data_IF_570398846911
#
_entry.id   IF_570398846911
#
_cell.length_a   1.000
_cell.length_b   1.000
_cell.length_c   1.000
_cell.angle_alpha   90.00
_cell.angle_beta   90.00
_cell.angle_gamma   90.00
#
_symmetry.space_group_name_H-M   'P 1'
#
loop_
_entity.id
_entity.type
_entity.pdbx_description
1 polymer ?
#
# COMPACT_ATOMS: atom_id res chain seq x y z
N UNK A 1 9.37 13.33 8.72
CA UNK A 1 7.56 12.97 8.41
C UNK A 1 7.25 11.41 8.96
N UNK A 2 6.53 11.53 10.07
CA UNK A 2 6.24 9.69 10.53
C UNK A 2 5.38 8.69 9.99
N UNK A 3 5.53 7.86 9.48
CA UNK A 3 4.89 6.98 9.04
C UNK A 3 5.04 5.37 9.24
N UNK A 4 4.16 5.22 9.73
CA UNK A 4 4.25 3.81 10.77
C UNK A 4 3.24 2.61 9.63
N UNK A 5 3.89 1.38 9.39
CA UNK A 5 2.87 0.41 8.77
C UNK A 5 2.30 -0.44 10.53
N UNK A 6 0.92 0.21 10.71
CA UNK A 6 0.15 -0.32 11.68
C UNK A 6 -0.08 -1.68 11.88
N UNK A 7 -0.63 -2.39 10.32
CA UNK A 7 -1.02 -3.56 9.94
C UNK A 7 -0.47 -3.93 8.53
N UNK A 8 0.03 -5.12 8.02
CA UNK A 8 0.04 -5.08 7.22
C UNK A 8 0.07 -7.01 7.42
N UNK A 9 -1.07 -7.34 6.52
CA UNK A 9 -1.55 -9.19 6.13
C UNK A 9 -1.46 -9.49 4.91
N UNK A 10 -0.82 -10.33 4.46
CA UNK A 10 -0.78 -11.20 3.29
C UNK A 10 -2.40 -11.61 2.49
N UNK A 11 -2.38 -10.88 1.03
CA UNK A 11 -3.74 -11.42 0.71
C UNK A 11 -3.48 -11.85 -0.63
N UNK A 12 -4.51 -12.68 -1.26
CA UNK A 12 -4.25 -12.88 -2.77
C UNK A 12 -5.39 -12.82 -3.42
N UNK A 13 -5.35 -11.50 -4.28
CA UNK A 13 -6.61 -11.43 -5.18
C UNK A 13 -6.15 -10.80 -6.42
N UNK A 14 -6.51 -12.10 -7.16
CA UNK A 14 -6.26 -11.70 -8.95
C UNK A 14 -7.46 -10.38 -9.40
N UNK A 15 -6.48 -9.22 -9.94
CA UNK A 15 -7.44 -8.29 -10.83
C UNK A 15 -6.87 -8.39 -12.48
N UNK A 16 -7.40 -8.13 -13.24
CA UNK A 16 -7.53 -7.86 -14.46
C UNK A 16 -6.14 -7.76 -15.13
N UNK A 17 -4.94 -7.09 -14.63
CA UNK A 17 -4.06 -6.39 -14.89
C UNK A 17 -2.88 -6.33 -13.62
N UNK A 18 -3.42 -6.80 -12.31
CA UNK A 18 -2.46 -7.22 -11.09
C UNK A 18 -2.88 -7.75 -10.45
N UNK A 19 -2.14 -8.30 -9.49
CA UNK A 19 -2.53 -9.21 -8.18
C UNK A 19 -2.29 -8.25 -6.60
N UNK A 20 -3.15 -8.30 -6.09
CA UNK A 20 -3.47 -7.28 -4.56
C UNK A 20 -2.77 -8.96 -3.72
N UNK A 21 -1.34 -8.44 -3.01
CA UNK A 21 -0.31 -9.28 -2.45
C UNK A 21 -0.54 -9.20 -1.59
N UNK A 22 -0.42 -7.99 -0.58
CA UNK A 22 -1.02 -7.45 0.90
C UNK A 22 -2.20 -6.15 0.62
N UNK A 23 -2.53 -5.95 1.97
CA UNK A 23 -3.00 -4.75 1.94
C UNK A 23 -2.46 -4.34 3.94
N UNK A 24 -3.01 -3.15 3.60
CA UNK A 24 -2.15 -2.69 5.16
C UNK A 24 -2.86 -1.08 5.63
N UNK A 25 -2.56 -0.96 6.39
CA UNK A 25 -3.17 0.03 7.30
C UNK A 25 -2.31 0.78 7.81
N UNK A 26 -1.95 2.57 7.79
CA UNK A 26 -0.77 3.21 7.82
C UNK A 26 -1.39 4.41 8.79
N UNK A 27 -0.55 4.77 9.62
CA UNK A 27 -0.17 6.16 10.01
C UNK A 27 0.60 6.92 10.09
N UNK A 28 0.05 8.28 9.99
CA UNK A 28 0.75 9.39 8.87
C UNK A 28 0.79 10.49 9.86
N UNK A 29 1.86 10.95 10.33
CA UNK A 29 1.48 12.13 11.05
C UNK A 29 -0.08 11.93 12.13
N UNK A 30 -0.64 12.82 11.51
CA UNK A 30 -2.39 13.02 12.48
C UNK A 30 -3.45 12.41 11.75
N UNK A 31 -3.03 11.86 10.40
CA UNK A 31 -4.13 10.44 9.83
C UNK A 31 -4.02 9.59 9.85
N UNK A 32 -4.55 8.57 9.83
CA UNK A 32 -4.78 6.90 9.46
C UNK A 32 -4.78 6.82 7.83
N UNK A 33 -4.38 6.15 7.18
CA UNK A 33 -4.51 5.23 5.89
C UNK A 33 -5.55 3.88 6.29
N UNK A 34 -6.76 3.95 5.77
CA UNK A 34 -6.87 2.40 6.06
C UNK A 34 -6.96 1.25 4.27
N UNK A 35 -6.86 0.07 4.82
CA UNK A 35 -7.13 -0.76 3.79
C UNK A 35 -6.55 -0.63 2.41
N UNK A 36 -5.07 0.15 2.19
CA UNK A 36 -4.15 0.90 0.95
C UNK A 36 -3.51 -0.33 0.48
N UNK A 37 -3.17 -0.64 -0.31
CA UNK A 37 -2.79 -2.39 -1.13
C UNK A 37 -1.03 -2.39 -1.70
N UNK A 38 -0.81 -3.42 -1.47
CA UNK A 38 0.72 -3.76 -2.44
C UNK A 38 0.37 -4.69 -3.03
N UNK A 39 0.38 -4.51 -4.44
CA UNK A 39 -0.12 -5.31 -5.80
C UNK A 39 1.33 -5.34 -6.63
N UNK A 40 1.21 -6.81 -7.14
CA UNK A 40 2.09 -7.44 -8.10
C UNK A 40 1.29 -6.75 -9.58
N UNK A 41 2.26 -5.66 -10.80
CA UNK A 41 2.04 -5.40 -11.93
C UNK A 41 1.44 -7.04 -12.72
N UNK A 42 0.36 -7.02 -13.36
CA UNK A 42 1.15 -8.57 -14.30
C UNK A 42 1.88 -8.26 -15.85
N UNK A 43 1.82 -7.43 -15.75
CA UNK A 43 3.00 -6.43 -17.07
C UNK A 43 4.27 -6.32 -17.09
N UNK A 44 4.74 -6.04 -15.90
CA UNK A 44 6.12 -5.49 -15.50
C UNK A 44 6.59 -6.23 -14.41
N UNK A 45 5.52 -7.03 -13.31
CA UNK A 45 6.47 -7.79 -12.50
C UNK A 45 6.80 -7.02 -11.86
N UNK A 46 6.19 -5.88 -11.31
CA UNK A 46 6.82 -4.94 -9.97
C UNK A 46 5.46 -4.81 -9.49
N UNK A 47 6.22 -4.75 -8.15
CA UNK A 47 5.33 -4.40 -6.65
C UNK A 47 5.03 -3.47 -6.94
N UNK A 48 3.88 -2.49 -6.56
CA UNK A 48 3.32 -1.29 -6.26
C UNK A 48 2.62 -1.07 -4.98
N UNK A 49 2.12 0.03 -4.78
CA UNK A 49 1.19 0.50 -3.88
C UNK A 49 -0.25 1.63 -4.40
N UNK A 50 -1.38 0.60 -4.11
CA UNK A 50 -2.70 1.80 -4.24
C UNK A 50 -2.86 1.92 -2.70
N UNK A 51 -3.30 3.78 -2.83
CA UNK A 51 -3.78 4.10 -1.37
C UNK A 51 -5.17 3.97 -2.17
N UNK A 52 -6.56 3.96 -1.12
CA UNK A 52 -7.67 4.20 -1.14
C UNK A 52 -8.16 5.59 -1.45
N UNK A 53 -9.02 5.99 -2.91
CA UNK A 53 -9.73 6.59 -3.13
C UNK A 53 -10.93 7.24 -2.33
N UNK A 54 -11.10 8.31 -3.19
CA UNK A 54 -12.55 9.17 -3.04
C UNK A 54 -13.86 7.48 -2.46
N UNK A 55 -13.36 6.69 -3.53
CA UNK A 55 -14.99 5.70 -3.58
C UNK A 55 -15.40 4.84 -2.53
N UNK A 56 -14.36 5.04 -1.32
CA UNK A 56 -14.91 4.49 0.04
C UNK A 56 -14.77 5.53 0.88
N UNK A 57 -15.07 6.92 0.89
CA UNK A 57 -14.86 7.81 1.98
C UNK A 57 -13.24 8.01 2.22
N UNK A 58 -12.46 7.84 1.59
CA UNK A 58 -10.94 8.29 1.29
C UNK A 58 -9.99 9.20 1.35
N UNK A 59 -9.67 9.99 1.49
CA UNK A 59 -8.58 10.85 0.54
C UNK A 59 -8.35 10.40 -0.24
N UNK A 60 -8.22 10.59 -1.24
CA UNK A 60 -6.79 11.13 -2.58
C UNK A 60 -5.86 11.72 -1.99
N UNK A 61 -4.94 10.87 -1.97
CA UNK A 61 -3.28 11.64 -1.63
C UNK A 61 -3.10 11.92 -3.32
N UNK A 62 -2.37 13.11 -3.59
CA UNK A 62 -1.67 13.33 -4.92
C UNK A 62 -0.29 12.98 -5.17
N UNK A 63 0.05 12.32 -6.21
CA UNK A 63 1.49 12.07 -6.47
C UNK A 63 2.32 12.86 -5.91
N UNK A 64 3.20 12.71 -5.44
CA UNK A 64 4.39 13.62 -4.35
C UNK A 64 4.95 13.37 -3.60
N UNK A 65 6.22 13.43 -2.54
CA UNK A 65 6.81 12.94 -1.83
C UNK A 65 6.58 12.26 -0.47
N UNK A 66 4.96 12.66 0.05
CA UNK A 66 4.51 11.69 0.92
C UNK A 66 4.18 10.55 0.35
N UNK A 67 3.09 10.66 -1.12
CA UNK A 67 3.06 9.39 -1.40
C UNK A 67 3.77 8.01 -1.64
N UNK A 68 5.19 8.81 -2.51
CA UNK A 68 6.21 7.81 -2.21
C UNK A 68 7.30 7.42 -1.40
N UNK A 69 6.83 8.04 -0.37
CA UNK A 69 7.35 7.76 1.18
C UNK A 69 6.27 6.60 2.13
N UNK A 70 5.19 6.93 1.52
CA UNK A 70 4.30 5.79 2.15
C UNK A 70 4.47 4.52 1.41
N UNK A 71 4.75 4.81 0.00
CA UNK A 71 4.35 3.38 -0.95
C UNK A 71 6.01 2.96 -0.50
N UNK A 72 7.32 3.56 -0.13
CA UNK A 72 8.60 2.96 0.11
C UNK A 72 8.50 2.33 1.72
N UNK A 73 7.66 2.77 2.46
CA UNK A 73 7.40 1.98 3.89
C UNK A 73 6.64 0.67 3.86
N UNK A 74 5.75 1.27 3.24
CA UNK A 74 4.65 -0.23 2.71
C UNK A 74 5.20 -1.04 2.02
N UNK A 75 6.15 -1.16 0.89
CA UNK A 75 7.59 -2.47 0.48
C UNK A 75 8.27 -2.89 1.26
N UNK A 76 9.14 -2.00 2.18
CA UNK A 76 9.73 -2.44 2.74
C UNK A 76 9.05 -3.43 4.00
N UNK A 77 7.73 -3.25 4.72
CA UNK A 77 6.99 -3.24 5.64
C UNK A 77 6.53 -5.45 5.07
N UNK A 78 6.23 -5.17 3.52
CA UNK A 78 5.85 -6.04 3.06
C UNK A 78 6.77 -7.22 2.75
N UNK A 79 8.28 -6.66 2.27
CA UNK A 79 9.44 -7.41 2.12
C UNK A 79 9.84 -8.36 3.28
N UNK A 80 9.28 -7.70 4.58
CA UNK A 80 9.89 -8.28 6.00
C UNK A 80 8.49 -9.57 6.18
N UNK A 81 7.42 -9.35 5.66
CA UNK A 81 6.33 -10.03 6.08
C UNK A 81 6.53 -11.58 4.75
N UNK A 82 7.02 -10.99 3.79
CA UNK A 82 7.04 -12.36 2.55
C UNK A 82 8.41 -13.12 2.84
N UNK A 83 9.17 -12.65 3.51
CA UNK A 83 10.73 -13.00 4.12
C UNK A 83 10.53 -14.09 5.23
N UNK A 84 9.36 -14.09 5.92
CA UNK A 84 8.56 -15.08 6.82
C UNK A 84 7.68 -16.28 6.40
#
# INVERSE_FOLDING_TARGET
MNIEITRMNSTHVTCARSTIVAAFDARVGDFKIHNAQVRLNHDSGELFVTLPGRQKGGISLRFGELRSAIGSAALAAYGELANV
#
